data_IF_509819572343
#
_entry.id   IF_509819572343
#
_cell.length_a   1.000
_cell.length_b   1.000
_cell.length_c   1.000
_cell.angle_alpha   90.00
_cell.angle_beta   90.00
_cell.angle_gamma   90.00
#
_symmetry.space_group_name_H-M   'P 1'
#
loop_
_entity.id
_entity.type
_entity.pdbx_description
1 polymer ?
#
# COMPACT_ATOMS: atom_id res chain seq x y z
N UNK A 1 1.41 15.13 15.88
CA UNK A 1 2.11 14.42 15.17
C UNK A 1 1.70 13.14 14.82
N UNK A 2 1.04 12.04 15.85
CA UNK A 2 0.13 11.12 15.44
C UNK A 2 -0.89 11.22 14.12
N UNK A 3 -1.40 12.17 14.19
CA UNK A 3 -2.91 12.05 13.44
C UNK A 3 -2.18 12.84 12.13
N UNK A 4 -1.07 13.30 11.96
CA UNK A 4 -0.04 14.05 11.07
C UNK A 4 0.35 12.72 9.82
N UNK A 5 0.93 12.18 10.80
CA UNK A 5 1.37 10.61 10.42
C UNK A 5 0.30 9.45 9.73
N UNK A 6 -1.12 9.76 10.14
CA UNK A 6 -2.20 8.57 9.87
C UNK A 6 -2.63 9.42 8.83
N UNK A 7 -2.75 10.76 8.44
CA UNK A 7 -3.01 11.53 7.08
C UNK A 7 -2.12 11.32 5.93
N UNK A 8 -0.60 11.54 6.39
CA UNK A 8 0.26 11.10 5.38
C UNK A 8 -0.07 9.54 4.55
N UNK A 9 -0.32 8.61 5.79
CA UNK A 9 -0.73 7.25 5.51
C UNK A 9 -1.87 7.06 4.81
N UNK A 10 -3.02 8.27 4.51
CA UNK A 10 -4.23 7.84 4.20
C UNK A 10 -4.02 8.25 2.45
N UNK A 11 -3.04 9.60 2.35
CA UNK A 11 -2.55 10.20 1.38
C UNK A 11 -1.96 8.82 0.08
N UNK A 12 -1.16 8.40 1.29
CA UNK A 12 -0.50 7.18 0.46
C UNK A 12 -0.70 6.09 -0.01
N UNK A 13 -2.14 5.70 0.69
CA UNK A 13 -2.41 4.43 0.24
C UNK A 13 -3.17 5.19 -0.87
N UNK A 14 -3.85 6.30 -1.13
CA UNK A 14 -5.14 6.38 -1.81
C UNK A 14 -4.40 6.44 -3.21
N UNK A 15 -2.74 7.04 -3.39
CA UNK A 15 -2.08 7.30 -4.09
C UNK A 15 -1.74 5.89 -4.72
N UNK A 16 -1.64 4.77 -3.54
CA UNK A 16 -1.08 3.77 -4.36
C UNK A 16 -2.55 3.08 -5.13
N UNK A 17 -3.27 3.16 -4.10
CA UNK A 17 -5.05 2.70 -4.79
C UNK A 17 -4.80 3.19 -6.32
N UNK A 18 -4.57 4.51 -6.71
CA UNK A 18 -4.64 5.12 -7.94
C UNK A 18 -4.35 4.49 -8.90
N UNK A 19 -2.22 4.30 -8.38
CA UNK A 19 -1.94 3.69 -9.52
C UNK A 19 -1.93 1.72 -9.75
N UNK A 20 -2.85 1.56 -8.83
CA UNK A 20 -2.98 -0.01 -8.82
C UNK A 20 -4.30 0.11 -9.96
N UNK A 21 -5.11 0.62 -10.01
CA UNK A 21 -6.28 0.95 -10.98
C UNK A 21 -5.58 1.51 -12.01
N UNK A 22 -4.09 2.11 -12.11
CA UNK A 22 -3.89 2.88 -13.64
C UNK A 22 -3.35 1.52 -14.29
N UNK A 23 -2.86 0.67 -13.40
CA UNK A 23 -2.00 -0.58 -13.65
C UNK A 23 -3.34 -1.94 -14.07
N UNK A 24 -3.94 -2.06 -13.84
CA UNK A 24 -5.20 -2.86 -14.02
C UNK A 24 -6.13 -2.54 -15.11
N UNK A 25 -6.46 -1.12 -15.25
CA UNK A 25 -6.82 -0.24 -16.75
C UNK A 25 -5.83 -0.84 -18.26
N UNK A 26 -4.84 -1.17 -17.56
CA UNK A 26 -3.70 -1.61 -18.63
C UNK A 26 -3.45 -3.30 -19.00
N UNK A 27 -3.62 -3.77 -17.54
CA UNK A 27 -3.43 -5.42 -17.84
C UNK A 27 -4.06 -5.74 -16.85
N UNK A 28 -5.11 -6.88 -17.17
CA UNK A 28 -5.80 -7.86 -16.01
C UNK A 28 -4.87 -8.58 -15.64
N UNK A 29 -4.73 -8.22 -14.15
CA UNK A 29 -3.85 -9.57 -13.29
C UNK A 29 -4.66 -9.89 -11.83
N UNK A 30 -4.53 -10.86 -11.42
CA UNK A 30 -5.11 -10.89 -10.14
C UNK A 30 -5.01 -10.77 -9.25
N UNK A 31 -3.43 -10.51 -9.27
CA UNK A 31 -2.41 -9.82 -8.14
C UNK A 31 -2.86 -8.42 -7.77
N UNK A 32 -3.46 -7.67 -9.05
CA UNK A 32 -3.74 -6.06 -8.96
C UNK A 32 -5.16 -6.13 -8.45
N UNK A 33 -5.86 -6.98 -8.22
CA UNK A 33 -7.68 -7.32 -7.70
C UNK A 33 -7.07 -7.87 -6.29
N UNK A 34 -6.29 -8.47 -6.18
CA UNK A 34 -5.50 -8.80 -4.47
C UNK A 34 -5.20 -7.65 -4.02
N UNK A 35 -4.43 -7.31 -4.69
CA UNK A 35 -3.85 -5.45 -3.97
C UNK A 35 -4.69 -4.99 -3.83
N UNK A 36 -5.61 -4.94 -4.33
CA UNK A 36 -6.57 -3.62 -4.64
C UNK A 36 -7.53 -3.64 -3.42
N UNK A 37 -7.86 -5.00 -3.14
CA UNK A 37 -8.85 -5.18 -1.99
C UNK A 37 -7.96 -5.15 -0.88
N UNK A 38 -6.78 -5.23 -0.23
CA UNK A 38 -5.88 -4.94 0.93
C UNK A 38 -5.87 -3.60 1.32
N UNK A 39 -5.41 -3.11 0.05
CA UNK A 39 -5.50 -1.62 0.45
C UNK A 39 -6.53 -0.39 0.73
N UNK A 40 -7.76 -1.21 0.04
CA UNK A 40 -9.22 -0.72 0.70
C UNK A 40 -9.56 -1.20 2.01
N UNK A 41 -9.30 -2.77 2.35
CA UNK A 41 -9.63 -3.11 3.64
C UNK A 41 -8.78 -2.07 4.92
N UNK A 42 -7.06 -1.78 4.40
CA UNK A 42 -6.25 -0.90 5.01
C UNK A 42 -6.81 0.42 5.14
N UNK A 43 -7.33 1.12 4.25
CA UNK A 43 -7.73 2.83 4.19
C UNK A 43 -8.57 2.76 4.81
N UNK A 44 -10.07 1.57 4.73
CA UNK A 44 -11.11 1.41 5.81
C UNK A 44 -10.49 1.43 7.63
N UNK A 45 -9.31 0.89 8.08
CA UNK A 45 -8.90 0.67 8.96
C UNK A 45 -8.28 1.52 9.54
N UNK A 46 -7.32 2.75 8.81
CA UNK A 46 -6.82 3.84 9.04
C UNK A 46 -8.35 4.74 8.95
N UNK A 47 -9.12 4.91 8.13
CA UNK A 47 -10.08 6.02 8.34
C UNK A 47 -10.84 5.67 10.07
N UNK A 48 -10.91 4.20 10.20
CA UNK A 48 -11.42 4.23 11.30
C UNK A 48 -11.15 3.64 13.19
N UNK A 49 -9.52 3.45 12.71
CA UNK A 49 -8.94 3.59 13.98
C UNK A 49 -7.95 4.90 13.91
N UNK A 50 -8.00 5.01 15.40
CA UNK A 50 -6.80 6.62 15.84
C UNK A 50 -5.42 6.12 16.28
N UNK A 51 -5.57 4.73 16.20
CA UNK A 51 -4.19 4.28 16.80
C UNK A 51 -2.91 3.30 15.80
N UNK A 52 -2.23 4.24 15.46
CA UNK A 52 -1.24 4.23 14.43
C UNK A 52 -0.44 2.98 14.90
N UNK A 53 0.10 2.33 15.83
CA UNK A 53 0.81 1.42 16.47
C UNK A 53 0.08 0.28 16.12
N UNK A 54 -1.48 -0.09 16.01
CA UNK A 54 -2.32 -1.09 15.80
C UNK A 54 -1.96 -1.13 14.29
N UNK A 55 -2.56 -0.32 13.73
CA UNK A 55 -2.31 -0.51 12.48
C UNK A 55 -0.97 -0.71 12.13
N UNK A 56 0.16 -0.81 12.43
CA UNK A 56 1.36 -1.46 11.90
C UNK A 56 1.92 -2.84 12.39
N UNK A 57 0.99 -3.57 13.54
CA UNK A 57 0.76 -5.04 14.13
C UNK A 57 0.09 -5.17 12.72
N UNK A 58 -0.91 -4.99 12.42
CA UNK A 58 -1.56 -5.91 11.97
C UNK A 58 -1.88 -5.71 9.95
N UNK A 59 -0.88 -4.81 9.83
CA UNK A 59 -0.53 -4.52 8.28
C UNK A 59 -0.39 -6.04 6.85
N UNK A 60 -1.35 -5.95 6.66
CA UNK A 60 -1.77 -7.44 5.74
C UNK A 60 -0.79 -6.60 4.38
N UNK A 61 -0.13 -5.80 4.36
CA UNK A 61 0.88 -5.29 3.03
C UNK A 61 1.94 -5.95 2.99
N UNK A 62 2.56 -6.25 4.33
CA UNK A 62 3.66 -6.71 4.21
C UNK A 62 4.25 -8.04 3.56
N UNK A 63 5.14 -7.61 2.44
CA UNK A 63 5.73 -7.96 1.24
C UNK A 63 4.78 -8.49 0.30
N UNK A 64 3.91 -7.53 0.15
CA UNK A 64 3.46 -6.72 -1.36
C UNK A 64 4.01 -6.27 -2.29
N UNK A 65 5.21 -5.77 -1.94
CA UNK A 65 6.00 -5.15 -3.19
C UNK A 65 6.82 -6.48 -3.55
N UNK A 66 6.87 -7.48 -2.71
CA UNK A 66 7.97 -8.40 -2.99
C UNK A 66 6.97 -9.58 -3.89
N UNK A 67 5.53 -9.70 -3.46
CA UNK A 67 5.08 -10.53 -4.04
C UNK A 67 4.84 -9.86 -5.69
N UNK A 68 4.86 -8.35 -5.93
CA UNK A 68 4.66 -7.71 -6.70
C UNK A 68 5.81 -8.11 -7.82
N UNK A 69 7.08 -8.21 -7.11
CA UNK A 69 7.92 -8.29 -8.36
C UNK A 69 8.34 -9.93 -8.42
N UNK A 70 7.20 -10.66 -7.77
CA UNK A 70 7.13 -12.22 -8.04
C UNK A 70 6.19 -12.30 -9.39
N UNK A 71 5.89 -11.29 -9.62
CA UNK A 71 4.67 -11.10 -11.03
C UNK A 71 5.53 -10.87 -12.11
N UNK A 72 4.55 -10.92 -12.99
CA UNK A 72 5.48 -10.80 -14.77
C UNK A 72 4.79 -9.03 -14.96
N UNK A 73 4.10 -8.22 -13.82
CA UNK A 73 3.84 -6.66 -14.03
C UNK A 73 4.72 -5.72 -14.28
N UNK A 74 5.96 -6.19 -13.27
CA UNK A 74 6.55 -5.54 -12.82
C UNK A 74 7.86 -5.00 -14.21
N UNK A 75 7.59 -3.84 -14.74
CA UNK A 75 8.70 -3.16 -16.15
C UNK A 75 10.01 -2.70 -15.83
N UNK A 76 9.63 -2.22 -14.61
CA UNK A 76 11.19 -1.73 -13.61
C UNK A 76 11.00 -1.11 -12.37
N UNK A 77 12.46 -1.28 -11.75
CA UNK A 77 12.17 -0.92 -10.47
C UNK A 77 11.65 0.95 -10.15
N UNK A 78 12.39 1.78 -11.49
CA UNK A 78 11.52 2.73 -11.54
C UNK A 78 10.10 2.81 -11.82
N UNK A 79 9.18 1.74 -11.68
CA UNK A 79 7.94 1.91 -11.99
C UNK A 79 7.41 2.92 -10.33
N UNK A 80 6.30 3.70 -11.20
CA UNK A 80 5.46 4.50 -10.07
C UNK A 80 5.20 3.73 -9.13
N UNK A 81 4.20 2.33 -9.89
CA UNK A 81 3.28 1.61 -8.50
C UNK A 81 4.41 0.77 -7.67
N UNK A 82 5.51 0.74 -7.98
CA UNK A 82 7.05 -0.22 -7.34
C UNK A 82 7.47 1.13 -6.24
N UNK A 83 7.84 2.20 -6.62
CA UNK A 83 7.91 3.25 -5.96
C UNK A 83 7.04 3.53 -4.82
N UNK A 84 5.92 3.89 -5.08
CA UNK A 84 4.92 4.11 -3.83
C UNK A 84 4.50 3.03 -3.52
N UNK A 85 4.15 1.75 -3.62
CA UNK A 85 3.99 0.39 -2.44
C UNK A 85 5.17 0.48 -1.76
N UNK A 86 6.55 0.12 -2.47
CA UNK A 86 7.87 0.56 -1.03
C UNK A 86 7.90 1.14 -0.25
N UNK A 87 7.37 2.75 -0.54
CA UNK A 87 7.09 4.08 0.57
C UNK A 87 5.99 3.73 1.38
N UNK A 88 4.85 3.41 1.09
CA UNK A 88 4.17 2.90 2.23
C UNK A 88 3.97 1.81 2.51
N UNK A 89 5.04 0.45 1.79
CA UNK A 89 5.56 -0.58 2.97
C UNK A 89 6.32 -0.05 4.15
N UNK A 90 7.18 0.67 3.89
CA UNK A 90 7.94 1.58 5.16
C UNK A 90 7.70 2.44 6.19
N UNK A 91 6.69 3.06 5.66
CA UNK A 91 5.59 3.89 6.62
C UNK A 91 5.05 2.57 7.93
N UNK A 92 4.18 1.63 6.90
CA UNK A 92 3.57 0.82 8.09
C UNK A 92 4.51 -0.08 8.89
N UNK A 93 5.80 -0.37 8.23
CA UNK A 93 6.53 -0.85 8.87
C UNK A 93 7.67 0.13 10.55
N UNK A 94 7.57 1.04 10.10
CA UNK A 94 8.39 2.19 10.60
C UNK A 94 7.81 2.02 12.17
N UNK A 95 8.60 1.43 12.99
CA UNK A 95 8.12 1.26 14.73
C UNK A 95 9.01 2.50 15.26
N UNK A 96 7.89 3.63 16.02
CA UNK A 96 8.55 4.55 16.99
C UNK A 96 8.90 4.17 17.45
N UNK A 97 10.40 3.87 17.95
CA UNK A 97 10.78 3.30 19.26
C UNK A 97 11.01 4.72 20.10
#
# INVERSE_FOLDING_TARGET
>A
MQNEEMDNIKIQIQKVMDLVYEKKNQREHKFLDTLLDKLKELSETVNTNSNIDELRKDSKLKGALRAYFDTNLVESYDEPLVIELDKLEVMLQQKTN
#
